data_IF_612348889416
#
_entry.id   IF_612348889416
#
_cell.length_a   1.000
_cell.length_b   1.000
_cell.length_c   1.000
_cell.angle_alpha   90.00
_cell.angle_beta   90.00
_cell.angle_gamma   90.00
#
_symmetry.space_group_name_H-M   'P 1'
#
loop_
_entity.id
_entity.type
_entity.pdbx_description
1 polymer ?
#
# COMPACT_ATOMS: atom_id res chain seq x y z
N UNK A 1 -28.82 24.25 -3.55
CA UNK A 1 -27.82 23.89 -3.17
C UNK A 1 -27.03 22.57 -4.13
N UNK A 2 -26.36 22.19 -5.08
CA UNK A 2 -26.06 20.93 -5.54
C UNK A 2 -24.68 21.59 -4.65
N UNK A 3 -24.53 20.43 -3.44
CA UNK A 3 -23.31 19.59 -2.82
C UNK A 3 -22.31 19.68 -4.12
N UNK A 4 -21.17 20.14 -4.49
CA UNK A 4 -20.43 19.69 -5.85
C UNK A 4 -19.40 19.25 -4.43
N UNK A 5 -19.63 17.62 -5.06
CA UNK A 5 -19.08 16.95 -3.87
C UNK A 5 -17.60 16.76 -4.61
N UNK A 6 -16.56 17.52 -3.73
CA UNK A 6 -15.08 17.78 -3.98
C UNK A 6 -14.47 16.53 -4.49
N UNK A 7 -14.53 16.10 -5.29
CA UNK A 7 -13.10 15.44 -5.67
C UNK A 7 -12.01 15.11 -5.12
N UNK A 8 -11.69 14.27 -4.36
CA UNK A 8 -10.69 14.21 -3.49
C UNK A 8 -9.71 14.40 -4.29
N UNK A 9 -8.49 15.34 -4.28
CA UNK A 9 -7.35 15.17 -5.14
C UNK A 9 -6.19 14.16 -4.79
N UNK A 10 -6.50 13.63 -3.88
CA UNK A 10 -5.00 12.65 -3.29
C UNK A 10 -4.86 11.60 -4.68
N UNK A 11 -3.33 11.25 -4.26
CA UNK A 11 -3.58 10.47 -5.61
C UNK A 11 -3.34 8.94 -4.72
N UNK A 12 -3.51 8.71 -3.47
CA UNK A 12 -3.77 7.95 -2.70
C UNK A 12 -4.74 7.45 -2.37
N UNK A 13 -5.71 6.78 -2.63
CA UNK A 13 -7.03 6.09 -1.64
C UNK A 13 -6.79 4.77 -0.92
N UNK A 14 -7.51 4.34 -0.20
CA UNK A 14 -7.88 3.24 1.01
C UNK A 14 -9.22 2.93 0.48
N UNK A 15 -8.92 1.48 0.31
CA UNK A 15 -10.86 0.97 0.57
C UNK A 15 -10.06 -0.25 1.76
N UNK A 16 -11.28 -0.42 2.50
CA UNK A 16 -10.57 -1.89 3.40
C UNK A 16 -12.23 -2.98 2.99
N UNK A 17 -11.87 -4.30 2.96
CA UNK A 17 -12.97 -5.12 3.49
C UNK A 17 -12.63 -6.42 4.47
N UNK A 18 -13.29 -6.25 4.91
CA UNK A 18 -13.41 -6.86 6.50
C UNK A 18 -14.40 -8.25 6.78
N UNK A 19 -14.26 -9.33 7.11
CA UNK A 19 -15.27 -10.93 7.21
C UNK A 19 -16.43 -9.90 8.49
N UNK A 20 -17.07 -10.80 7.97
CA UNK A 20 -18.23 -10.60 9.47
C UNK A 20 -17.45 -10.92 10.92
N UNK A 21 -17.82 -10.32 11.71
CA UNK A 21 -17.08 -10.68 13.07
C UNK A 21 -15.68 -10.38 13.19
N UNK A 22 -15.06 -9.59 12.30
CA UNK A 22 -13.60 -9.71 12.95
C UNK A 22 -13.31 -8.16 13.85
N UNK A 23 -12.66 -8.91 14.41
CA UNK A 23 -12.17 -7.89 16.11
C UNK A 23 -10.74 -7.11 15.45
N UNK A 24 -10.67 -7.06 14.54
CA UNK A 24 -9.09 -6.28 14.34
C UNK A 24 -9.77 -5.01 13.51
N UNK A 25 -10.87 -5.05 12.79
CA UNK A 25 -11.23 -4.12 11.86
C UNK A 25 -10.74 -2.29 13.06
N UNK A 26 -10.86 -2.52 13.98
CA UNK A 26 -10.90 -0.95 14.65
C UNK A 26 -9.57 -1.01 14.81
N UNK A 27 -8.99 -1.84 14.69
CA UNK A 27 -7.23 -2.01 15.05
C UNK A 27 -6.69 -1.43 13.36
N UNK A 28 -7.52 -2.27 11.72
CA UNK A 28 -6.73 -1.89 10.81
C UNK A 28 -7.21 -0.45 10.60
N UNK A 29 -8.63 0.13 10.80
CA UNK A 29 -9.18 1.54 10.86
C UNK A 29 -8.37 2.51 10.98
N UNK A 30 -7.42 2.40 12.47
CA UNK A 30 -6.67 2.97 12.96
C UNK A 30 -5.81 3.42 12.21
N UNK A 31 -4.93 2.27 11.45
CA UNK A 31 -3.86 2.34 10.68
C UNK A 31 -4.15 3.36 9.38
N UNK A 32 -5.46 2.78 9.24
CA UNK A 32 -5.62 3.77 7.21
C UNK A 32 -6.04 4.79 7.54
N UNK A 33 -6.72 5.66 9.00
CA UNK A 33 -8.05 6.41 8.54
C UNK A 33 -7.94 7.43 10.07
N UNK A 34 -7.52 6.47 11.21
CA UNK A 34 -7.12 7.10 12.47
C UNK A 34 -6.45 8.37 12.39
N UNK A 35 -6.21 9.25 13.00
CA UNK A 35 -6.06 10.63 12.89
C UNK A 35 -4.28 10.84 12.69
N UNK A 36 -3.55 9.85 12.87
CA UNK A 36 -2.05 9.29 12.20
C UNK A 36 -1.83 8.32 11.11
N UNK A 37 -3.01 7.63 10.61
CA UNK A 37 -3.59 6.71 9.92
C UNK A 37 -2.87 7.21 8.51
N UNK A 38 -2.49 6.17 7.63
CA UNK A 38 -1.97 6.44 6.06
C UNK A 38 -2.69 7.69 5.27
N UNK A 39 -3.82 7.92 5.48
CA UNK A 39 -4.52 8.82 4.62
C UNK A 39 -4.43 9.48 5.10
N UNK A 40 -4.00 10.64 6.64
CA UNK A 40 -3.50 11.54 6.68
C UNK A 40 -2.35 11.81 6.47
N UNK A 41 -1.10 11.19 6.57
CA UNK A 41 -0.15 10.89 6.17
C UNK A 41 0.23 11.13 4.72
N UNK A 42 -0.33 10.64 4.34
CA UNK A 42 -0.68 10.58 2.54
C UNK A 42 -1.32 12.05 1.99
N UNK A 43 -2.13 12.67 2.98
CA UNK A 43 -3.16 13.69 2.42
C UNK A 43 -2.65 14.56 1.38
N UNK A 44 -1.46 15.14 1.30
CA UNK A 44 -0.77 16.09 0.63
C UNK A 44 -0.37 15.74 -0.89
N UNK A 45 -0.39 14.04 -1.04
CA UNK A 45 0.07 13.99 -2.36
C UNK A 45 -0.94 14.13 -3.17
N UNK A 46 -1.33 14.96 -4.26
CA UNK A 46 -2.18 15.55 -4.62
C UNK A 46 -2.25 14.96 -6.40
N UNK A 47 -2.75 13.86 -7.34
CA UNK A 47 -2.45 13.36 -8.30
C UNK A 47 -1.67 14.77 -9.57
N UNK A 48 -2.70 15.78 -9.55
CA UNK A 48 -1.84 16.76 -10.64
C UNK A 48 -0.37 17.11 -9.94
N UNK A 49 0.02 16.99 -9.33
CA UNK A 49 1.38 16.88 -8.72
C UNK A 49 2.41 16.06 -9.69
N UNK A 50 2.03 14.67 -9.95
CA UNK A 50 2.60 14.00 -10.57
C UNK A 50 2.26 13.67 -11.99
N UNK A 51 1.27 14.77 -12.49
CA UNK A 51 0.83 14.41 -14.14
C UNK A 51 -0.54 14.04 -14.86
N UNK A 52 -1.03 14.39 -15.39
CA UNK A 52 -2.70 14.06 -15.92
C UNK A 52 -3.12 12.80 -15.76
N UNK A 53 -2.16 11.48 -16.44
CA UNK A 53 -2.10 10.28 -16.46
C UNK A 53 -3.16 9.42 -15.88
N UNK A 54 -2.90 9.98 -14.39
CA UNK A 54 -3.44 9.21 -13.38
C UNK A 54 -3.86 9.55 -11.93
N UNK A 55 -5.16 9.47 -11.92
CA UNK A 55 -5.93 10.31 -10.89
C UNK A 55 -5.71 9.74 -9.52
N UNK A 56 -5.91 8.43 -9.50
CA UNK A 56 -6.12 7.27 -8.13
C UNK A 56 -5.33 6.36 -8.46
N UNK A 57 -4.27 5.66 -7.44
CA UNK A 57 -3.95 4.40 -6.91
C UNK A 57 -4.86 4.55 -5.66
N UNK A 58 -5.85 2.96 -6.06
CA UNK A 58 -6.13 2.90 -4.01
C UNK A 58 -5.61 1.75 -4.22
N UNK A 59 -5.47 1.74 -2.79
CA UNK A 59 -5.26 0.69 -2.02
C UNK A 59 -6.42 -0.38 -1.21
N UNK A 60 -6.35 -1.67 -2.06
CA UNK A 60 -7.76 -2.04 -1.55
C UNK A 60 -7.08 -3.25 -0.28
N UNK A 61 -7.26 -2.86 0.54
CA UNK A 61 -6.92 -4.00 2.05
C UNK A 61 -7.75 -5.04 2.21
N UNK A 62 -7.88 -6.15 2.08
CA UNK A 62 -8.43 -7.25 2.64
C UNK A 62 -8.37 -7.72 3.78
N UNK A 63 -8.88 -8.01 5.02
CA UNK A 63 -8.27 -8.57 6.05
C UNK A 63 -8.85 -9.86 6.17
N UNK A 64 -8.04 -10.90 6.51
CA UNK A 64 -7.83 -12.26 6.46
C UNK A 64 -8.73 -12.85 5.50
N UNK A 65 -9.16 -12.34 4.13
CA UNK A 65 -9.62 -12.68 3.41
C UNK A 65 -10.21 -14.41 3.09
N UNK A 66 -11.60 -14.92 2.71
CA UNK A 66 -11.26 -16.27 2.62
C UNK A 66 -10.28 -17.12 1.65
N UNK A 67 -10.36 -18.03 1.46
CA UNK A 67 -9.30 -18.77 0.64
C UNK A 67 -9.60 -18.46 -1.08
N UNK A 68 -10.67 -18.63 -1.45
CA UNK A 68 -11.11 -18.22 -2.83
C UNK A 68 -10.80 -16.72 -3.07
N UNK A 69 -11.33 -15.65 -2.50
CA UNK A 69 -10.82 -14.45 -2.76
C UNK A 69 -9.19 -14.45 -2.96
N UNK A 70 -8.69 -14.80 -1.87
CA UNK A 70 -7.39 -14.99 -1.57
C UNK A 70 -5.96 -15.30 -3.04
N UNK A 71 -6.61 -16.41 -3.77
CA UNK A 71 -6.38 -17.18 -4.75
C UNK A 71 -6.37 -16.03 -5.54
N UNK A 72 -7.23 -15.44 -5.68
CA UNK A 72 -7.38 -14.45 -7.22
C UNK A 72 -6.89 -13.15 -6.53
N UNK A 73 -6.40 -12.42 -5.70
CA UNK A 73 -6.02 -11.48 -5.31
C UNK A 73 -4.50 -10.95 -5.24
N UNK A 74 -3.51 -11.93 -6.07
CA UNK A 74 -2.31 -11.88 -6.09
C UNK A 74 -1.34 -10.46 -7.27
N UNK A 75 -2.04 -10.08 -7.94
CA UNK A 75 -1.46 -8.62 -9.08
C UNK A 75 -2.39 -7.88 -8.80
N UNK A 76 -1.66 -6.43 -9.22
CA UNK A 76 -2.63 -5.21 -8.82
C UNK A 76 -3.42 -4.89 -10.20
N UNK A 77 -4.24 -4.66 -10.01
CA UNK A 77 -5.29 -4.61 -11.35
C UNK A 77 -4.70 -3.79 -12.45
N UNK A 78 -5.82 -4.04 -13.38
CA UNK A 78 -5.11 -2.95 -14.99
C UNK A 78 -5.70 -1.81 -14.41
N UNK A 79 -4.66 -0.74 -15.28
CA UNK A 79 -5.11 0.62 -15.62
C UNK A 79 -6.83 0.70 -16.31
N UNK A 80 -7.18 1.57 -15.14
CA UNK A 80 -8.38 1.74 -16.15
C UNK A 80 -8.61 3.19 -16.50
N UNK A 81 -8.71 3.30 -17.63
CA UNK A 81 -8.67 4.96 -18.55
C UNK A 81 -9.76 5.74 -17.70
N UNK A 82 -11.07 5.01 -18.17
CA UNK A 82 -12.32 6.01 -17.86
C UNK A 82 -12.12 6.90 -16.52
N UNK A 83 -11.08 5.99 -15.81
CA UNK A 83 -11.41 6.11 -13.77
C UNK A 83 -9.80 7.18 -13.78
N UNK A 84 -9.52 6.83 -14.59
CA UNK A 84 -7.59 7.38 -14.39
C UNK A 84 -7.10 6.44 -12.85
N UNK A 85 -7.76 4.97 -13.23
CA UNK A 85 -7.37 4.48 -11.90
C UNK A 85 -6.41 3.16 -12.07
N UNK A 86 -5.89 3.07 -10.39
CA UNK A 86 -5.10 1.47 -10.72
C UNK A 86 -5.82 1.28 -9.12
N UNK A 87 -5.91 -0.09 -9.05
CA UNK A 87 -6.81 -0.61 -7.70
C UNK A 87 -5.31 -1.52 -7.34
N UNK A 88 -4.75 -1.65 -6.09
CA UNK A 88 -3.72 -2.15 -5.29
C UNK A 88 -4.64 -3.29 -4.37
N UNK A 89 -4.14 -4.71 -4.48
CA UNK A 89 -4.89 -5.43 -3.39
C UNK A 89 -3.73 -5.50 -2.76
N UNK A 90 -4.18 -5.35 -1.16
CA UNK A 90 -3.16 -5.36 0.04
C UNK A 90 -3.54 -6.43 1.12
N UNK A 91 -3.12 -8.00 1.42
CA UNK A 91 -3.75 -8.52 2.17
C UNK A 91 -3.22 -8.84 3.29
N UNK A 92 -3.72 -8.37 4.57
CA UNK A 92 -3.23 -8.35 5.75
C UNK A 92 -4.00 -10.20 6.46
N UNK A 93 -3.33 -10.82 7.33
CA UNK A 93 -3.51 -12.27 7.72
C UNK A 93 -2.81 -12.28 9.00
N UNK A 94 -3.18 -13.55 9.43
CA UNK A 94 -2.50 -13.44 11.11
C UNK A 94 -0.56 -13.68 10.81
N UNK A 95 -0.43 -14.21 9.47
CA UNK A 95 1.04 -15.03 9.11
C UNK A 95 1.90 -13.78 8.77
N UNK A 96 1.51 -12.46 8.39
CA UNK A 96 1.83 -11.29 7.71
C UNK A 96 1.82 -10.32 8.61
N UNK A 97 0.55 -10.11 9.32
CA UNK A 97 0.49 -8.75 9.80
C UNK A 97 0.02 -8.94 11.01
N UNK A 98 -0.72 -9.92 11.38
CA UNK A 98 -2.04 -9.44 13.18
C UNK A 98 -0.73 -10.08 13.98
N UNK A 99 0.65 -10.88 13.74
CA UNK A 99 1.13 -11.53 14.48
C UNK A 99 2.63 -10.56 15.14
N UNK A 100 2.59 -9.70 14.43
CA UNK A 100 3.07 -8.76 14.38
C UNK A 100 3.33 -7.72 15.37
N UNK A 101 4.41 -6.90 16.31
CA UNK A 101 4.13 -5.48 17.13
C UNK A 101 3.52 -4.91 16.46
N UNK A 102 3.43 -3.71 16.86
CA UNK A 102 2.32 -2.56 16.53
C UNK A 102 3.41 -1.71 15.41
N UNK A 103 4.81 -1.68 16.30
CA UNK A 103 6.24 -0.89 15.15
C UNK A 103 5.90 -2.09 14.05
N UNK A 104 6.17 -3.22 14.05
CA UNK A 104 6.48 -4.02 12.80
C UNK A 104 5.37 -4.07 12.28
N UNK A 105 4.31 -3.69 12.61
CA UNK A 105 2.81 -3.56 11.67
C UNK A 105 3.15 -2.36 11.06
N UNK A 106 3.83 -1.15 11.09
CA UNK A 106 3.61 0.44 11.27
C UNK A 106 4.98 0.20 9.72
N UNK A 107 5.92 -0.48 9.93
CA UNK A 107 6.72 -0.99 8.98
C UNK A 107 6.24 -2.04 7.92
N UNK A 108 5.40 -2.58 7.88
CA UNK A 108 4.75 -4.00 7.10
C UNK A 108 4.03 -2.88 6.25
N UNK A 109 3.24 -1.87 6.70
CA UNK A 109 2.45 -0.56 5.69
C UNK A 109 3.20 -0.54 4.90
N UNK A 110 4.31 0.34 5.25
CA UNK A 110 5.27 1.11 4.50
C UNK A 110 5.77 0.27 3.58
N UNK A 111 6.59 -0.76 4.30
CA UNK A 111 7.59 -1.56 2.99
C UNK A 111 6.32 -2.04 1.97
N UNK A 112 5.25 -2.13 2.04
CA UNK A 112 4.03 -2.80 1.20
C UNK A 112 3.50 -1.96 0.32
N UNK A 113 2.95 -0.61 0.75
CA UNK A 113 2.78 0.45 -0.06
C UNK A 113 3.98 0.55 -1.09
N UNK A 114 5.14 0.65 -0.59
CA UNK A 114 6.65 1.32 -1.35
C UNK A 114 6.93 0.18 -2.47
N UNK A 115 6.49 -0.85 -1.93
CA UNK A 115 6.75 -2.32 -3.09
C UNK A 115 5.83 -2.44 -4.19
N UNK A 116 4.60 -2.06 -3.44
CA UNK A 116 3.12 -1.96 -4.73
C UNK A 116 3.84 -0.82 -5.83
N UNK A 117 3.46 0.55 -5.54
CA UNK A 117 4.05 1.45 -5.91
C UNK A 117 5.53 1.31 -7.08
N UNK A 118 5.81 0.15 -6.80
CA UNK A 118 7.09 -0.14 -7.39
C UNK A 118 6.21 -0.86 -8.84
N UNK A 119 5.55 -1.69 -8.79
CA UNK A 119 5.01 -2.34 -9.61
C UNK A 119 3.38 -1.59 -9.92
N UNK A 120 3.48 -0.56 -9.76
CA UNK A 120 2.49 0.92 -10.21
C UNK A 120 3.16 1.59 -11.19
N UNK A 121 4.42 1.29 -11.10
CA UNK A 121 5.15 1.97 -12.47
C UNK A 121 5.74 0.83 -13.52
N UNK A 122 5.83 -0.20 -13.70
CA UNK A 122 5.50 -1.07 -14.39
C UNK A 122 4.29 -0.98 -15.07
N UNK A 123 3.29 -0.31 -14.58
CA UNK A 123 2.05 -0.45 -15.32
C UNK A 123 1.66 1.09 -15.94
N UNK A 124 2.52 2.28 -15.13
CA UNK A 124 2.30 3.37 -15.56
C UNK A 124 3.54 3.28 -16.98
N UNK A 125 4.19 2.56 -17.22
CA UNK A 125 5.02 2.45 -18.53
C UNK A 125 4.64 2.00 -19.74
N UNK A 126 4.08 0.78 -19.04
CA UNK A 126 3.32 -0.17 -20.37
C UNK A 126 2.15 0.67 -20.80
N UNK A 127 1.25 1.43 -19.84
CA UNK A 127 -0.03 2.38 -20.34
C UNK A 127 0.75 3.70 -21.21
N UNK A 128 1.89 4.15 -21.28
CA UNK A 128 2.76 5.22 -21.78
C UNK A 128 2.21 6.65 -20.99
N UNK A 129 1.40 6.05 -19.86
CA UNK A 129 0.18 7.30 -18.44
C UNK A 129 1.98 8.67 -18.62
N UNK A 130 0.85 10.31 -18.82
CA UNK A 130 2.19 11.20 -18.44
C UNK A 130 1.94 11.56 -16.93
N UNK A 131 2.32 10.27 -15.94
CA UNK A 131 2.77 10.53 -15.02
C UNK A 131 4.05 10.69 -14.22
N UNK A 132 4.46 11.21 -13.53
CA UNK A 132 5.91 10.85 -12.52
C UNK A 132 5.65 9.52 -11.69
N UNK A 133 5.54 8.29 -11.74
CA UNK A 133 6.00 7.68 -10.91
C UNK A 133 6.91 7.68 -10.12
N UNK A 134 8.15 8.16 -10.51
CA UNK A 134 9.32 8.10 -9.46
C UNK A 134 9.24 9.12 -8.82
N UNK A 135 8.42 10.59 -8.81
CA UNK A 135 8.52 11.47 -7.77
C UNK A 135 7.42 11.00 -7.17
N UNK A 136 6.53 10.50 -7.19
CA UNK A 136 5.67 9.71 -6.63
C UNK A 136 6.43 9.19 -5.07
N UNK A 137 6.86 7.89 -5.77
CA UNK A 137 7.33 6.62 -4.51
C UNK A 137 8.62 7.91 -3.65
N UNK A 138 9.45 8.60 -4.50
CA UNK A 138 9.96 9.52 -3.63
C UNK A 138 9.24 10.27 -2.28
N UNK A 139 8.52 10.60 -2.77
CA UNK A 139 7.34 11.36 -1.70
C UNK A 139 6.37 11.03 -1.28
N UNK A 140 6.22 9.38 -1.17
CA UNK A 140 5.41 8.88 -0.06
C UNK A 140 6.69 7.77 0.69
N UNK A 141 7.84 7.68 0.27
CA UNK A 141 8.85 7.11 0.80
C UNK A 141 8.97 8.32 2.04
N UNK A 142 9.25 9.54 1.52
CA UNK A 142 9.51 10.76 2.37
C UNK A 142 8.70 10.78 3.55
N UNK A 143 7.28 11.11 3.63
CA UNK A 143 5.94 11.01 3.88
C UNK A 143 5.87 10.00 5.19
N UNK A 144 6.55 8.66 4.92
CA UNK A 144 6.22 7.73 5.88
C UNK A 144 7.48 7.21 6.73
N UNK A 145 8.36 8.35 6.56
CA UNK A 145 9.51 8.00 6.93
C UNK A 145 9.99 7.15 6.71
N UNK A 146 10.65 6.41 5.61
CA UNK A 146 10.53 4.51 5.00
C UNK A 146 12.28 5.08 5.02
N UNK A 147 12.91 4.11 5.72
CA UNK A 147 14.11 3.80 5.76
C UNK A 147 14.43 2.84 4.69
N UNK A 148 15.37 2.87 3.81
CA UNK A 148 16.06 1.67 2.94
C UNK A 148 16.49 1.46 4.19
N UNK A 149 16.06 0.52 4.68
CA UNK A 149 17.38 -0.87 4.79
C UNK A 149 18.52 -1.15 3.97
N UNK A 150 19.71 -0.48 4.51
CA UNK A 150 20.81 -1.09 3.58
C UNK A 150 20.85 -2.56 3.70
N UNK A 151 20.33 -2.87 2.41
CA UNK A 151 20.70 -4.21 1.67
C UNK A 151 21.84 -4.40 1.82
N UNK A 152 23.25 -4.28 2.96
CA UNK A 152 24.65 -4.54 2.74
C UNK A 152 24.14 -5.79 2.24
N UNK A 153 25.12 -6.28 1.00
CA UNK A 153 26.10 -7.37 0.62
C UNK A 153 26.92 -8.14 2.12
N UNK A 154 26.07 -9.43 1.99
CA UNK A 154 27.30 -10.01 2.73
C UNK A 154 28.52 -9.18 3.67
N UNK A 155 28.68 -9.80 4.85
CA UNK A 155 29.19 -9.68 5.53
C UNK A 155 28.90 -9.50 7.20
N UNK A 156 28.75 -10.39 8.26
CA UNK A 156 28.92 -10.27 9.38
C UNK A 156 27.41 -9.70 10.23
N UNK A 157 27.00 -10.49 11.10
CA UNK A 157 26.27 -10.10 11.89
C UNK A 157 24.84 -9.62 12.22
N UNK A 158 23.87 -10.59 12.77
CA UNK A 158 22.87 -10.39 12.99
C UNK A 158 22.13 -9.27 13.11
N UNK A 159 21.21 -9.21 12.02
CA UNK A 159 19.71 -8.27 11.82
C UNK A 159 19.65 -9.06 10.62
N UNK A 160 18.22 -9.90 11.14
CA UNK A 160 17.51 -10.96 9.61
C UNK A 160 16.22 -10.19 9.29
N UNK A 161 15.90 -9.90 7.90
CA UNK A 161 15.23 -8.61 7.95
C UNK A 161 13.74 -9.31 7.80
N UNK A 162 13.23 -8.53 8.27
CA UNK A 162 11.53 -9.67 8.17
C UNK A 162 10.53 -10.37 7.51
N UNK A 163 11.50 -10.08 6.36
CA UNK A 163 11.22 -10.65 5.06
C UNK A 163 11.57 -12.62 5.09
N UNK A 164 13.71 -11.79 5.50
CA UNK A 164 13.75 -13.39 5.81
C UNK A 164 13.48 -13.95 7.12
N UNK A 165 13.52 -13.50 7.76
CA UNK A 165 12.85 -14.09 9.47
C UNK A 165 11.27 -14.80 8.80
N UNK A 166 10.09 -14.33 7.81
CA UNK A 166 9.26 -15.08 7.42
C UNK A 166 9.71 -15.97 6.77
N UNK A 167 10.38 -15.97 5.68
CA UNK A 167 11.08 -17.57 5.03
C UNK A 167 11.39 -18.51 5.58
N UNK A 168 12.54 -18.22 6.43
CA UNK A 168 13.12 -19.17 7.43
C UNK A 168 11.77 -19.75 8.30
N UNK A 169 10.71 -19.27 8.83
CA UNK A 169 9.82 -19.53 9.47
C UNK A 169 8.99 -20.32 9.08
N UNK A 170 8.90 -20.26 7.54
CA UNK A 170 8.08 -21.14 6.93
C UNK A 170 8.42 -21.97 5.78
N UNK A 171 9.25 -22.39 5.86
CA UNK A 171 10.45 -23.40 4.72
C UNK A 171 9.97 -23.31 3.76
N UNK A 172 9.76 -22.12 3.05
CA UNK A 172 9.45 -21.83 1.59
C UNK A 172 11.13 -21.78 0.79
#
# INVERSE_FOLDING_TARGET
MKDDKKIDENIIGFFASFDIGDNDKELVKNYLWGDNGLKNKLAHLKWNNYGHGLEIILFKVYVKPIPYLRKNLRGIENYKPKEKSIAVPIILDRDNFFKLSETDQQLFFTETIVEKLGLVKSKVKRNKLNFNISLLITDVKTSLNYKELEKKSATNNVYNSLWQRIIEKFNL
#
